data_IF_338510578877
#
_entry.id   IF_338510578877
#
_cell.length_a   1.000
_cell.length_b   1.000
_cell.length_c   1.000
_cell.angle_alpha   90.00
_cell.angle_beta   90.00
_cell.angle_gamma   90.00
#
_symmetry.space_group_name_H-M   'P 1'
#
loop_
_entity.id
_entity.type
_entity.pdbx_description
1 polymer ?
#
# COMPACT_ATOMS: atom_id res chain seq x y z
N UNK A 1 26.57 -22.31 10.87
CA UNK A 1 26.86 -22.62 9.14
C UNK A 1 26.49 -21.56 8.50
N UNK A 2 27.59 -20.31 7.81
CA UNK A 2 26.90 -19.01 7.42
C UNK A 2 28.13 -18.84 6.58
N UNK A 3 28.54 -19.86 5.65
CA UNK A 3 29.43 -19.25 4.27
C UNK A 3 28.75 -19.28 3.12
N UNK A 4 27.70 -19.60 2.67
CA UNK A 4 26.92 -18.92 1.43
C UNK A 4 26.08 -17.81 1.22
N UNK A 5 26.28 -17.09 2.16
CA UNK A 5 25.23 -15.64 2.15
C UNK A 5 26.31 -14.41 1.05
N UNK A 6 27.52 -14.69 1.25
CA UNK A 6 28.56 -13.97 0.38
C UNK A 6 27.87 -13.70 -0.95
N UNK A 7 27.46 -12.53 -1.66
CA UNK A 7 27.70 -12.34 -2.73
C UNK A 7 29.73 -12.87 -3.48
N UNK A 8 29.44 -13.30 -4.81
CA UNK A 8 31.12 -13.69 -5.77
C UNK A 8 30.54 -12.29 -6.48
N UNK A 9 31.97 -12.12 -6.72
CA UNK A 9 32.09 -10.98 -7.24
C UNK A 9 31.47 -10.57 -8.16
N UNK A 10 31.13 -11.57 -9.36
CA UNK A 10 30.46 -11.54 -10.30
C UNK A 10 28.91 -11.10 -10.10
N UNK A 11 28.35 -11.39 -9.00
CA UNK A 11 27.03 -10.71 -8.86
C UNK A 11 27.01 -9.29 -7.84
N UNK A 12 28.15 -9.04 -7.60
CA UNK A 12 28.88 -7.44 -6.78
C UNK A 12 28.55 -6.83 -8.14
N UNK A 13 29.38 -7.07 -9.32
CA UNK A 13 29.39 -6.70 -10.27
C UNK A 13 28.09 -6.41 -11.05
N UNK A 14 27.38 -6.74 -10.98
CA UNK A 14 25.68 -7.38 -11.27
C UNK A 14 24.54 -6.09 -10.61
N UNK A 15 24.76 -6.57 -8.95
CA UNK A 15 24.32 -5.19 -8.93
C UNK A 15 24.79 -3.98 -8.96
N UNK A 16 26.31 -3.56 -9.13
CA UNK A 16 26.71 -2.50 -9.48
C UNK A 16 26.12 -1.74 -10.82
N UNK A 17 26.12 -2.66 -11.78
CA UNK A 17 25.45 -2.73 -13.25
C UNK A 17 23.90 -2.07 -12.70
N UNK A 18 22.94 -2.88 -12.16
CA UNK A 18 21.45 -2.43 -12.07
C UNK A 18 21.40 -1.31 -11.44
N UNK A 19 22.18 -1.07 -9.85
CA UNK A 19 22.45 0.49 -9.44
C UNK A 19 22.84 1.57 -10.16
N UNK A 20 23.81 1.53 -11.66
CA UNK A 20 24.01 2.64 -12.48
C UNK A 20 23.02 2.77 -13.22
N UNK A 21 22.37 1.30 -13.97
CA UNK A 21 20.98 2.15 -14.59
C UNK A 21 19.67 2.92 -13.70
N UNK A 22 20.08 2.43 -12.30
CA UNK A 22 18.63 3.15 -11.40
C UNK A 22 19.17 4.62 -10.98
N UNK A 23 20.48 4.94 -11.26
CA UNK A 23 21.15 6.31 -10.81
C UNK A 23 20.45 7.21 -11.99
N UNK A 24 20.65 6.79 -13.10
CA UNK A 24 20.41 7.64 -14.18
C UNK A 24 19.24 7.32 -14.57
N UNK A 25 18.42 8.22 -13.86
CA UNK A 25 16.89 8.49 -14.32
C UNK A 25 16.37 8.99 -15.25
N UNK A 26 18.07 10.05 -15.90
CA UNK A 26 17.26 10.46 -17.79
C UNK A 26 17.12 9.71 -18.39
N UNK A 27 17.63 8.51 -18.60
CA UNK A 27 17.39 7.14 -19.62
C UNK A 27 17.09 6.24 -19.38
N UNK A 28 15.75 6.02 -18.25
CA UNK A 28 15.14 5.21 -18.34
C UNK A 28 14.05 4.79 -19.26
N UNK A 29 13.79 5.19 -20.27
CA UNK A 29 12.83 5.39 -21.58
C UNK A 29 14.02 4.34 -22.31
N UNK A 30 15.37 4.51 -22.55
CA UNK A 30 16.11 3.96 -23.12
C UNK A 30 16.72 2.47 -22.30
N UNK A 31 17.30 2.91 -21.23
CA UNK A 31 17.87 1.75 -20.40
C UNK A 31 17.40 0.65 -20.43
N UNK A 32 17.93 -0.54 -20.23
CA UNK A 32 16.94 -2.11 -20.03
C UNK A 32 18.12 -2.53 -18.87
N UNK A 33 17.30 -3.73 -18.23
CA UNK A 33 18.11 -4.88 -17.13
C UNK A 33 18.48 -6.16 -17.65
N UNK A 34 19.44 -6.37 -17.73
CA UNK A 34 19.46 -7.98 -18.29
C UNK A 34 18.90 -8.93 -17.20
N UNK A 35 18.11 -9.80 -17.95
CA UNK A 35 17.27 -11.28 -17.28
C UNK A 35 18.49 -11.86 -16.03
N UNK A 36 19.81 -11.30 -16.32
CA UNK A 36 20.45 -12.48 -15.40
C UNK A 36 20.58 -11.73 -13.91
N UNK A 37 20.24 -10.05 -14.49
CA UNK A 37 20.45 -8.75 -12.80
C UNK A 37 18.94 -9.01 -12.55
N UNK A 38 18.06 -9.07 -12.89
CA UNK A 38 16.76 -9.43 -11.91
C UNK A 38 16.89 -10.83 -11.83
N UNK A 39 17.02 -12.00 -12.21
CA UNK A 39 17.21 -13.41 -11.69
C UNK A 39 17.62 -13.30 -10.49
N UNK A 40 19.66 -12.42 -10.64
CA UNK A 40 20.02 -12.36 -8.99
C UNK A 40 18.95 -11.49 -8.00
N UNK A 41 18.40 -9.89 -8.36
CA UNK A 41 17.46 -9.81 -7.25
C UNK A 41 16.46 -10.55 -7.03
N UNK A 42 15.88 -11.43 -7.68
CA UNK A 42 14.54 -12.18 -7.14
C UNK A 42 15.27 -13.37 -6.50
N UNK A 43 16.80 -14.00 -6.70
CA UNK A 43 17.50 -14.80 -5.55
C UNK A 43 17.53 -14.59 -4.52
N UNK A 44 17.87 -13.03 -4.28
CA UNK A 44 18.86 -12.38 -2.83
C UNK A 44 17.54 -12.02 -2.09
N UNK A 45 16.11 -11.94 -2.96
CA UNK A 45 14.59 -11.60 -2.73
C UNK A 45 14.01 -13.21 -1.93
N UNK A 46 14.08 -13.91 -2.21
CA UNK A 46 13.98 -15.18 -1.84
C UNK A 46 14.79 -16.12 -0.85
N UNK A 47 16.38 -16.13 -0.97
CA UNK A 47 17.12 -16.10 -0.20
C UNK A 47 17.53 -15.78 0.96
N UNK A 48 17.78 -14.68 0.85
CA UNK A 48 18.53 -13.81 2.14
C UNK A 48 17.78 -13.82 3.36
N UNK A 49 18.41 -13.73 4.41
CA UNK A 49 17.62 -13.58 5.88
C UNK A 49 16.73 -12.33 6.08
N UNK A 50 15.58 -12.54 6.88
CA UNK A 50 14.91 -11.36 7.12
C UNK A 50 15.38 -10.02 7.47
N UNK A 51 17.10 -9.87 7.92
CA UNK A 51 17.73 -9.22 8.83
C UNK A 51 18.44 -8.63 7.86
N UNK A 52 18.43 -9.02 6.34
CA UNK A 52 19.68 -8.67 5.78
C UNK A 52 18.92 -8.14 4.39
N UNK A 53 17.37 -8.64 4.20
CA UNK A 53 17.15 -8.95 3.06
C UNK A 53 16.40 -6.53 2.47
N UNK A 54 16.33 -6.18 3.54
CA UNK A 54 16.14 -3.98 3.29
C UNK A 54 16.77 -3.80 1.98
N UNK A 55 18.09 -4.44 1.75
CA UNK A 55 18.93 -3.36 0.43
C UNK A 55 18.31 -4.28 -0.20
N UNK A 56 17.58 -5.20 -0.78
CA UNK A 56 17.25 -5.98 -2.24
C UNK A 56 15.71 -5.12 -1.97
N UNK A 57 14.84 -5.43 -0.86
CA UNK A 57 13.88 -4.20 -1.35
C UNK A 57 14.15 -3.07 -1.62
N UNK A 58 14.87 -2.23 -0.99
CA UNK A 58 15.44 -0.99 -1.25
C UNK A 58 15.77 -0.75 -2.85
N UNK A 59 15.98 -1.61 -3.42
CA UNK A 59 16.49 -1.48 -5.28
C UNK A 59 15.37 -2.00 -5.86
N UNK A 60 14.94 -2.95 -5.01
CA UNK A 60 12.90 -3.61 -5.76
C UNK A 60 12.36 -2.32 -5.72
N UNK A 61 11.91 -1.42 -4.88
CA UNK A 61 11.21 -0.03 -4.86
C UNK A 61 11.86 0.77 -6.29
N UNK A 62 13.30 1.22 -6.87
CA UNK A 62 13.65 1.52 -7.60
C UNK A 62 13.60 0.75 -8.81
N UNK A 63 13.26 -0.23 -8.72
CA UNK A 63 13.50 -1.06 -9.70
C UNK A 63 11.82 -0.68 -10.43
N UNK A 64 11.19 -1.27 -9.53
CA UNK A 64 9.29 -1.29 -10.32
C UNK A 64 9.28 0.31 -10.56
N UNK A 65 9.73 1.92 -10.14
CA UNK A 65 9.76 2.81 -11.34
C UNK A 65 10.20 3.03 -12.37
N UNK A 66 11.48 2.23 -12.98
CA UNK A 66 12.04 2.05 -14.10
C UNK A 66 10.78 0.84 -15.26
N UNK A 67 10.63 2.20 -16.25
CA UNK A 67 9.26 1.13 -17.19
C UNK A 67 9.93 -0.38 -17.74
N UNK A 68 11.23 -0.80 -17.97
CA UNK A 68 12.02 -1.68 -18.97
C UNK A 68 11.71 -2.95 -16.95
N UNK A 69 12.20 -2.51 -15.79
CA UNK A 69 12.51 -3.09 -14.38
C UNK A 69 11.00 -3.94 -13.93
N UNK A 70 10.25 -2.55 -14.27
CA UNK A 70 8.61 -2.67 -14.14
C UNK A 70 8.15 -3.94 -14.68
N UNK A 71 8.55 -4.13 -16.49
CA UNK A 71 7.84 -4.97 -17.14
C UNK A 71 8.44 -6.52 -17.35
N UNK A 72 10.10 -6.40 -16.55
CA UNK A 72 10.35 -7.99 -16.26
C UNK A 72 10.05 -8.24 -15.19
N UNK A 73 9.66 -7.28 -14.31
CA UNK A 73 9.35 -8.11 -12.96
C UNK A 73 7.89 -8.46 -12.62
N UNK A 74 7.10 -7.79 -13.38
CA UNK A 74 5.38 -8.34 -13.64
C UNK A 74 5.59 -9.94 -14.31
N UNK A 75 6.59 -10.44 -15.02
CA UNK A 75 6.58 -11.68 -15.21
C UNK A 75 7.07 -12.80 -14.64
N UNK A 76 6.87 -12.49 -13.21
CA UNK A 76 7.42 -13.44 -11.74
C UNK A 76 5.96 -12.92 -10.92
N UNK A 77 5.14 -12.41 -11.01
CA UNK A 77 3.89 -11.83 -10.52
C UNK A 77 2.67 -12.48 -10.91
N UNK A 78 2.28 -13.34 -11.71
CA UNK A 78 1.87 -14.23 -12.24
C UNK A 78 2.14 -15.77 -11.65
N UNK A 79 0.73 -16.56 -11.25
CA UNK A 79 0.72 -18.16 -10.51
C UNK A 79 1.33 -17.96 -9.22
N UNK A 80 1.39 -18.94 -8.67
CA UNK A 80 1.47 -20.30 -7.19
C UNK A 80 3.02 -18.97 -6.58
N UNK A 81 4.11 -18.61 -7.47
CA UNK A 81 5.53 -17.96 -6.95
C UNK A 81 5.19 -16.30 -6.91
N UNK A 82 4.14 -15.54 -6.57
CA UNK A 82 4.27 -14.56 -6.84
C UNK A 82 4.72 -14.35 -5.90
N UNK A 83 6.11 -13.09 -6.13
CA UNK A 83 7.12 -12.89 -5.76
C UNK A 83 6.84 -11.94 -4.65
N UNK A 84 6.17 -10.55 -5.15
CA UNK A 84 5.40 -9.62 -4.21
C UNK A 84 4.71 -9.91 -3.32
N UNK A 85 3.89 -11.20 -3.52
CA UNK A 85 2.99 -11.16 -1.88
C UNK A 85 4.04 -12.24 -0.95
N UNK A 86 4.82 -12.79 -1.62
CA UNK A 86 5.71 -13.70 -0.78
C UNK A 86 6.75 -12.48 0.14
N UNK A 87 7.30 -11.84 -0.84
CA UNK A 87 7.59 -10.08 -0.13
C UNK A 87 6.96 -9.55 0.89
N UNK A 88 6.09 -9.35 0.11
CA UNK A 88 5.01 -8.65 1.70
C UNK A 88 4.66 -9.47 2.95
N UNK A 89 4.72 -10.72 2.87
CA UNK A 89 4.73 -11.67 3.68
C UNK A 89 5.75 -11.91 5.01
N UNK A 90 6.91 -11.61 4.00
CA UNK A 90 8.03 -11.76 4.84
C UNK A 90 8.49 -10.62 5.55
N UNK A 91 8.01 -9.44 4.95
CA UNK A 91 8.59 -7.90 5.86
C UNK A 91 7.26 -8.02 7.08
N UNK A 92 5.87 -8.26 7.00
CA UNK A 92 4.84 -8.34 8.07
C UNK A 92 4.89 -9.25 9.09
N UNK A 93 6.09 -10.38 8.81
CA UNK A 93 5.92 -11.31 9.89
C UNK A 93 6.50 -10.63 11.19
N UNK A 94 5.56 -10.94 11.94
CA UNK A 94 5.43 -10.46 13.27
C UNK A 94 6.75 -11.19 14.79
N UNK A 95 7.28 -10.31 15.04
CA UNK A 95 7.62 -8.86 15.19
C UNK A 95 8.25 -8.28 13.18
N UNK A 96 7.91 -7.57 13.14
CA UNK A 96 8.49 -6.61 11.80
C UNK A 96 9.26 -6.05 12.32
N UNK A 97 10.59 -6.18 10.85
CA UNK A 97 11.80 -5.15 11.27
C UNK A 97 11.38 -3.75 10.34
N UNK A 98 11.45 -2.60 11.29
CA UNK A 98 11.29 -1.80 10.85
C UNK A 98 11.84 -0.96 9.67
N UNK A 99 12.98 -1.46 9.20
CA UNK A 99 13.28 -1.43 7.74
C UNK A 99 12.56 -2.14 6.93
N UNK A 100 12.79 -3.18 6.76
CA UNK A 100 11.98 -3.83 6.12
C UNK A 100 10.36 -3.94 5.60
N UNK A 101 9.38 -3.28 6.49
CA UNK A 101 8.37 -2.67 7.21
C UNK A 101 8.12 -1.69 6.37
N UNK A 102 8.66 -0.53 6.38
CA UNK A 102 8.89 0.31 6.05
C UNK A 102 9.58 0.69 4.23
N UNK A 103 10.33 -0.31 3.99
CA UNK A 103 10.42 -0.35 2.70
C UNK A 103 10.40 -1.50 1.85
N UNK A 104 8.97 -2.25 2.67
CA UNK A 104 8.26 -2.73 1.55
C UNK A 104 7.18 -2.45 1.14
N UNK A 105 6.35 -1.47 2.28
CA UNK A 105 5.46 -0.76 2.00
C UNK A 105 5.57 0.60 0.81
N UNK A 106 7.17 0.83 0.91
CA UNK A 106 7.34 1.98 0.28
C UNK A 106 7.09 1.10 -1.93
N UNK A 107 7.97 0.34 -1.41
CA UNK A 107 7.83 -0.87 -2.62
C UNK A 107 6.64 -1.05 -3.20
N UNK A 108 5.62 -1.23 -2.34
CA UNK A 108 3.80 -1.95 -2.72
C UNK A 108 3.50 -0.49 -3.43
N UNK A 109 4.03 0.76 -2.50
CA UNK A 109 3.02 1.94 -3.21
C UNK A 109 3.97 2.45 -4.46
N UNK A 110 4.94 1.83 -4.73
CA UNK A 110 5.29 2.51 -6.00
C UNK A 110 4.90 1.47 -7.35
N UNK A 111 4.09 0.50 -7.10
CA UNK A 111 3.63 -0.29 -8.03
C UNK A 111 2.77 0.11 -8.69
N UNK A 112 1.64 1.28 -7.95
CA UNK A 112 0.71 2.08 -8.39
C UNK A 112 1.21 3.06 -9.75
N UNK A 113 2.27 3.44 -9.81
CA UNK A 113 2.87 3.91 -10.86
C UNK A 113 2.54 3.27 -12.35
N UNK A 114 2.76 2.19 -12.55
CA UNK A 114 2.30 1.31 -13.63
C UNK A 114 1.73 0.41 -13.73
N UNK A 115 0.39 0.35 -14.64
CA UNK A 115 -0.42 0.26 -15.64
C UNK A 115 -0.87 -1.27 -15.42
N UNK A 116 0.34 -2.12 -15.77
CA UNK A 116 0.23 -3.28 -15.68
C UNK A 116 0.00 -4.19 -13.93
N UNK A 117 0.29 -3.39 -12.59
CA UNK A 117 0.28 -3.42 -11.95
C UNK A 117 -0.95 -3.21 -11.13
N UNK A 118 -1.42 -2.44 -11.71
CA UNK A 118 -2.96 -2.37 -11.32
C UNK A 118 -3.92 -3.39 -10.67
N UNK A 119 -4.08 -4.47 -11.89
CA UNK A 119 -4.86 -5.75 -11.51
C UNK A 119 -4.80 -6.47 -10.54
N UNK A 120 -2.94 -6.71 -10.71
CA UNK A 120 -2.79 -7.57 -9.33
C UNK A 120 -2.99 -6.85 -8.17
N UNK A 121 -2.78 -5.27 -8.13
CA UNK A 121 -3.14 -4.58 -6.65
C UNK A 121 -4.83 -4.74 -6.17
N UNK A 122 -5.40 -4.64 -7.41
CA UNK A 122 -7.11 -4.85 -7.00
C UNK A 122 -7.16 -6.46 -6.49
N UNK A 123 -6.89 -7.05 -7.43
CA UNK A 123 -6.88 -8.39 -6.54
C UNK A 123 -6.21 -8.70 -5.38
N UNK A 124 -5.18 -8.35 -5.02
CA UNK A 124 -4.80 -8.58 -3.45
C UNK A 124 -4.80 -7.25 -2.80
N UNK A 125 -6.08 -6.59 -3.15
CA UNK A 125 -6.20 -5.81 -1.86
C UNK A 125 -7.18 -6.41 -1.08
N UNK A 126 -8.29 -7.56 -1.38
CA UNK A 126 -9.05 -8.05 -0.70
C UNK A 126 -8.94 -9.46 -0.50
N UNK A 127 -7.63 -10.24 -0.81
CA UNK A 127 -7.62 -11.62 -0.76
C UNK A 127 -8.51 -12.14 0.30
N UNK A 128 -9.79 -12.90 0.59
CA UNK A 128 -10.82 -13.73 1.48
C UNK A 128 -11.16 -12.50 2.51
N UNK A 129 -11.78 -11.51 1.93
CA UNK A 129 -12.80 -11.46 3.13
C UNK A 129 -13.83 -11.73 2.69
N UNK A 130 -14.54 -13.34 2.99
CA UNK A 130 -15.23 -14.56 3.44
C UNK A 130 -16.28 -13.38 4.74
N UNK A 131 -17.57 -13.23 4.08
CA UNK A 131 -18.55 -12.38 5.11
C UNK A 131 -18.30 -12.71 6.62
N UNK A 132 -17.82 -13.46 6.88
CA UNK A 132 -17.60 -14.30 8.26
C UNK A 132 -16.77 -13.23 9.26
N UNK A 133 -15.55 -13.06 8.70
CA UNK A 133 -14.40 -12.08 9.36
C UNK A 133 -14.76 -10.86 9.71
N UNK A 134 -15.85 -10.25 9.14
CA UNK A 134 -16.54 -8.68 9.09
C UNK A 134 -16.89 -8.47 10.75
N UNK A 135 -17.86 -9.92 10.96
CA UNK A 135 -18.06 -9.54 12.72
C UNK A 135 -17.34 -9.99 13.48
N UNK A 136 -16.09 -10.11 13.43
CA UNK A 136 -14.85 -10.84 14.07
C UNK A 136 -13.67 -9.66 13.99
N UNK A 137 -13.70 -8.61 13.10
CA UNK A 137 -12.86 -7.66 13.28
C UNK A 137 -12.49 -6.77 14.51
N UNK A 138 -13.45 -6.59 15.56
CA UNK A 138 -13.75 -5.82 16.38
C UNK A 138 -13.14 -7.09 17.47
N UNK A 139 -12.72 -8.15 17.89
CA UNK A 139 -12.87 -9.44 18.74
C UNK A 139 -11.24 -9.46 17.76
N UNK A 140 -10.54 -9.71 16.28
CA UNK A 140 -9.53 -9.82 16.62
C UNK A 140 -8.04 -8.88 17.09
N UNK A 141 -8.96 -7.84 17.14
CA UNK A 141 -7.95 -6.72 18.18
C UNK A 141 -7.73 -6.79 19.33
N UNK A 142 -8.28 -7.73 19.83
CA UNK A 142 -8.03 -8.01 21.76
C UNK A 142 -7.17 -8.73 22.00
N UNK A 143 -6.48 -9.10 21.19
CA UNK A 143 -5.00 -9.97 21.73
C UNK A 143 -5.21 -11.37 22.10
N UNK A 144 -6.28 -12.10 21.60
CA UNK A 144 -6.62 -13.24 22.74
C UNK A 144 -6.97 -14.38 21.08
N UNK A 145 -6.62 -13.98 20.14
CA UNK A 145 -6.19 -15.34 19.36
C UNK A 145 -4.81 -15.99 19.21
N UNK A 146 -4.31 -17.30 19.79
CA UNK A 146 -3.00 -17.10 19.78
C UNK A 146 -2.41 -17.81 18.42
N UNK A 147 -3.54 -18.40 17.54
CA UNK A 147 -3.29 -19.30 15.98
C UNK A 147 -3.26 -17.73 15.10
N UNK A 148 -2.58 -16.90 14.96
CA UNK A 148 -1.91 -16.04 14.08
C UNK A 148 -1.39 -16.39 12.79
N UNK A 149 -0.76 -17.30 12.52
CA UNK A 149 -0.04 -17.95 11.40
C UNK A 149 -1.31 -18.16 10.43
N UNK A 150 -2.57 -18.89 10.60
CA UNK A 150 -3.47 -19.34 9.24
C UNK A 150 -4.43 -18.04 9.27
N UNK A 151 -4.40 -16.92 9.47
CA UNK A 151 -5.29 -15.72 9.62
C UNK A 151 -4.35 -14.62 8.35
N UNK A 152 -3.40 -14.66 8.42
CA UNK A 152 -2.31 -13.63 7.51
C UNK A 152 -2.73 -14.36 5.87
N UNK A 153 -2.78 -15.83 5.45
CA UNK A 153 -3.18 -16.11 4.65
C UNK A 153 -4.35 -15.63 3.74
N UNK A 154 -5.03 -15.11 4.75
CA UNK A 154 -6.94 -14.71 4.24
C UNK A 154 -6.73 -13.01 4.54
N UNK A 155 -5.70 -12.17 4.50
CA UNK A 155 -5.56 -10.64 4.83
C UNK A 155 -4.72 -9.91 3.46
N UNK A 156 -5.71 -9.16 2.66
CA UNK A 156 -5.60 -8.21 1.91
C UNK A 156 -3.97 -7.30 2.02
N UNK A 157 -3.42 -7.11 1.41
CA UNK A 157 -2.48 -6.22 1.26
C UNK A 157 -2.77 -4.75 2.61
N UNK A 158 -4.14 -4.12 2.08
CA UNK A 158 -4.33 -3.36 3.82
C UNK A 158 -4.11 -3.38 4.74
N UNK A 159 -4.62 -4.51 5.12
CA UNK A 159 -4.67 -5.44 6.40
C UNK A 159 -3.13 -6.14 6.74
N UNK A 160 -2.54 -6.59 6.03
CA UNK A 160 -1.24 -6.68 6.45
C UNK A 160 -0.62 -5.60 6.89
N UNK A 161 -0.50 -4.19 6.33
CA UNK A 161 0.21 -3.38 6.96
C UNK A 161 -0.68 -2.08 7.46
N UNK A 162 -1.87 -2.23 7.88
CA UNK A 162 -2.68 -2.06 8.74
C UNK A 162 -2.28 -1.24 10.28
N UNK A 163 -1.36 -1.93 10.84
CA UNK A 163 -0.65 -1.58 12.10
C UNK A 163 0.99 -0.30 11.86
N UNK A 164 1.25 0.02 10.57
CA UNK A 164 1.45 0.80 10.23
C UNK A 164 0.94 2.85 10.49
N UNK A 165 -0.56 2.90 10.53
CA UNK A 165 -1.24 3.75 10.86
C UNK A 165 -0.55 4.56 12.56
N UNK A 166 -1.06 3.18 13.41
CA UNK A 166 -0.44 3.86 14.56
C UNK A 166 1.30 3.70 15.17
N UNK A 167 1.74 3.65 13.87
CA UNK A 167 3.51 3.56 14.27
C UNK A 167 3.95 4.51 14.87
N UNK A 168 4.76 4.33 16.08
CA UNK A 168 5.64 5.75 16.18
C UNK A 168 6.30 6.11 15.25
N UNK A 169 6.81 5.71 14.10
CA UNK A 169 7.60 6.26 13.18
C UNK A 169 6.65 7.00 12.41
N UNK A 170 6.89 8.17 12.26
CA UNK A 170 6.48 8.70 11.17
C UNK A 170 6.33 8.85 9.84
N UNK A 171 7.74 7.79 9.45
CA UNK A 171 7.42 7.30 7.94
C UNK A 171 6.57 6.21 7.75
N UNK A 172 6.30 5.68 8.68
CA UNK A 172 5.57 4.19 8.48
C UNK A 172 4.06 4.74 7.79
N UNK A 173 3.76 5.75 8.99
CA UNK A 173 2.63 6.24 8.81
C UNK A 173 2.08 7.27 7.37
N UNK A 174 2.93 7.89 7.46
CA UNK A 174 3.21 8.60 6.08
C UNK A 174 2.96 7.56 4.59
N UNK A 175 3.61 6.23 4.67
CA UNK A 175 3.81 5.62 3.54
C UNK A 175 2.15 4.44 3.34
N UNK A 176 1.94 4.44 4.44
CA UNK A 176 0.94 3.79 4.61
C UNK A 176 -0.33 4.61 4.22
N UNK A 177 -0.44 6.19 5.00
CA UNK A 177 -1.82 6.62 4.09
C UNK A 177 -0.99 7.12 2.41
N UNK A 178 0.01 7.31 1.92
CA UNK A 178 0.04 7.10 0.78
C UNK A 178 -0.27 6.22 -0.18
N UNK A 179 -0.20 5.09 0.44
CA UNK A 179 -0.98 3.47 -0.36
C UNK A 179 -2.38 3.55 -0.11
N UNK A 180 -2.61 4.30 0.73
CA UNK A 180 -4.37 4.29 1.06
C UNK A 180 -4.98 5.32 -0.07
N UNK A 181 -4.39 6.72 -0.18
CA UNK A 181 -4.38 7.38 -1.38
C UNK A 181 -4.30 6.90 -2.05
N UNK A 182 -3.20 6.66 -2.56
CA UNK A 182 -3.51 5.31 -4.41
C UNK A 182 -4.36 4.50 -5.00
N UNK A 183 -4.47 3.72 -3.44
CA UNK A 183 -6.08 2.95 -3.53
C UNK A 183 -7.10 3.85 -4.20
N UNK A 184 -7.13 4.64 -3.04
CA UNK A 184 -8.41 5.46 -3.35
C UNK A 184 -8.35 6.12 -4.55
N UNK A 185 -7.16 6.59 -5.64
CA UNK A 185 -7.39 6.99 -7.24
C UNK A 185 -7.31 5.61 -8.20
N UNK A 186 -6.69 4.98 -7.66
CA UNK A 186 -7.16 3.28 -8.26
C UNK A 186 -8.71 2.95 -8.41
N UNK A 187 -9.33 2.99 -7.45
CA UNK A 187 -10.38 2.52 -7.07
C UNK A 187 -11.89 3.57 -7.91
N UNK A 188 -11.28 4.38 -8.16
CA UNK A 188 -12.09 5.51 -8.39
C UNK A 188 -12.61 5.03 -9.95
N UNK A 189 -12.04 4.12 -10.62
CA UNK A 189 -12.36 4.74 -12.35
C UNK A 189 -12.59 3.11 -12.35
N UNK A 190 -12.73 2.41 -11.43
CA UNK A 190 -12.80 0.76 -11.28
C UNK A 190 -14.24 0.50 -10.96
N UNK A 191 -14.74 0.74 -10.89
CA UNK A 191 -16.50 1.02 -9.85
C UNK A 191 -16.27 -0.02 -8.58
N UNK A 192 -15.35 -0.21 -8.31
CA UNK A 192 -15.06 -1.59 -7.02
C UNK A 192 -15.86 -0.81 -5.85
N UNK A 193 -16.68 -1.27 -5.61
CA UNK A 193 -17.14 -0.33 -4.26
C UNK A 193 -16.84 -1.46 -3.10
N UNK A 194 -16.95 -2.45 -3.30
CA UNK A 194 -16.03 -3.39 -1.81
C UNK A 194 -14.23 -2.69 -1.54
N UNK A 195 -13.65 -2.65 -2.77
CA UNK A 195 -12.34 -2.41 -2.30
C UNK A 195 -12.22 -0.61 -1.90
N UNK A 196 -13.72 0.20 -2.83
CA UNK A 196 -13.40 1.37 -2.09
C UNK A 196 -13.90 1.86 -0.61
N UNK A 197 -15.30 1.26 -0.36
CA UNK A 197 -15.57 0.56 1.33
C UNK A 197 -14.14 0.28 2.22
N UNK A 198 -13.62 -0.12 1.65
CA UNK A 198 -12.07 -0.96 2.83
C UNK A 198 -11.44 0.28 2.56
N UNK A 199 -10.76 0.80 1.59
CA UNK A 199 -9.91 2.13 1.60
C UNK A 199 -10.45 3.63 2.35
N UNK A 200 -12.08 3.76 1.84
CA UNK A 200 -12.23 4.54 3.17
C UNK A 200 -12.34 4.48 4.90
N UNK A 201 -12.78 3.10 4.95
CA UNK A 201 -12.52 2.57 6.45
C UNK A 201 -11.07 3.18 6.86
N UNK A 202 -10.34 2.49 6.02
CA UNK A 202 -8.86 2.66 6.24
C UNK A 202 -8.32 4.11 6.72
N UNK A 203 -8.62 4.90 5.32
CA UNK A 203 -8.94 6.50 5.65
C UNK A 203 -9.04 7.09 6.75
N UNK A 204 -10.60 6.99 7.00
CA UNK A 204 -11.06 7.79 8.52
C UNK A 204 -10.42 7.13 9.70
N UNK A 205 -10.02 5.68 9.69
CA UNK A 205 -9.36 5.60 10.93
C UNK A 205 -7.78 6.35 11.26
N UNK A 206 -7.37 6.70 9.74
CA UNK A 206 -6.47 7.65 10.01
C UNK A 206 -6.87 9.35 10.13
N UNK A 207 -8.04 9.53 9.53
CA UNK A 207 -8.10 11.29 9.54
C UNK A 207 -8.59 11.28 11.13
N UNK A 208 -9.43 10.27 11.95
CA UNK A 208 -9.37 10.45 13.17
C UNK A 208 -8.63 10.51 13.95
N UNK A 209 -7.58 9.86 14.11
CA UNK A 209 -6.51 9.29 15.01
C UNK A 209 -5.67 10.80 15.27
N UNK A 210 -5.40 10.68 16.80
CA UNK A 210 -5.23 12.26 17.36
C UNK A 210 -3.86 12.03 17.30
N UNK A 211 -3.08 11.12 17.22
CA UNK A 211 -1.43 10.99 17.37
C UNK A 211 -0.76 10.64 15.51
N UNK A 212 -1.42 10.88 14.72
CA UNK A 212 -1.33 11.18 13.18
C UNK A 212 -0.35 12.46 12.73
N UNK A 213 0.66 11.62 12.44
CA UNK A 213 1.42 12.93 11.59
C UNK A 213 1.11 13.78 10.27
N UNK A 214 0.99 14.68 10.39
CA UNK A 214 0.17 16.19 9.40
C UNK A 214 -0.26 15.87 8.30
N UNK A 215 1.21 15.18 7.37
CA UNK A 215 0.91 14.55 6.05
C UNK A 215 0.40 13.54 6.32
N UNK A 216 0.18 12.33 7.04
CA UNK A 216 -0.19 11.69 6.69
C UNK A 216 -1.67 11.27 6.97
N UNK A 217 -2.31 12.28 8.00
CA UNK A 217 -3.37 13.08 7.83
C UNK A 217 -4.21 13.12 6.52
N UNK A 218 -3.26 14.49 6.41
CA UNK A 218 -3.81 15.14 5.25
C UNK A 218 -4.40 14.01 3.84
N UNK A 219 -2.93 13.18 3.47
CA UNK A 219 -3.39 12.29 2.51
C UNK A 219 -4.62 11.55 2.74
N UNK A 220 -5.01 10.94 3.72
CA UNK A 220 -6.00 10.12 4.40
C UNK A 220 -7.16 11.12 3.94
N UNK A 221 -7.55 12.29 4.32
CA UNK A 221 -8.58 13.28 4.30
C UNK A 221 -8.48 13.20 2.97
N UNK A 222 -7.60 13.82 1.66
CA UNK A 222 -7.39 13.56 0.42
C UNK A 222 -8.09 12.44 -0.35
N UNK A 223 -7.46 11.16 0.14
CA UNK A 223 -8.66 9.86 -0.17
C UNK A 223 -9.75 9.69 0.45
N UNK A 224 -10.18 10.15 1.10
CA UNK A 224 -12.14 10.07 1.89
C UNK A 224 -12.53 11.06 0.64
N UNK A 225 -11.83 12.67 0.40
CA UNK A 225 -12.38 13.57 -0.42
C UNK A 225 -12.61 12.46 -2.07
N UNK A 226 -11.63 12.05 -2.49
CA UNK A 226 -11.75 11.61 -3.81
C UNK A 226 -12.54 10.01 -3.56
N UNK A 227 -13.31 9.47 -3.00
CA UNK A 227 -13.85 8.36 -2.99
C UNK A 227 -15.56 9.05 -2.76
N UNK A 228 -15.34 10.43 -2.43
CA UNK A 228 -16.62 10.51 -1.92
C UNK A 228 -17.05 11.83 -3.42
N UNK A 229 -15.84 12.43 -3.69
CA UNK A 229 -16.33 13.49 -5.33
C UNK A 229 -16.93 12.16 -5.94
N UNK A 230 -16.50 11.38 -6.49
CA UNK A 230 -17.29 10.60 -7.18
C UNK A 230 -18.48 9.67 -7.28
N UNK A 231 -18.91 9.73 -5.80
CA UNK A 231 -20.61 9.42 -6.03
C UNK A 231 -21.27 10.59 -6.70
N UNK A 232 -21.08 12.00 -6.81
CA UNK A 232 -21.64 12.66 -7.69
C UNK A 232 -21.99 11.91 -8.90
N UNK A 233 -21.01 11.33 -9.81
CA UNK A 233 -21.28 10.73 -11.00
C UNK A 233 -21.99 10.00 -11.21
N UNK A 234 -22.05 9.40 -10.18
CA UNK A 234 -22.26 7.29 -10.42
C UNK A 234 -23.66 7.30 -9.43
N UNK A 235 -24.08 8.07 -8.86
CA UNK A 235 -25.38 8.49 -7.95
C UNK A 235 -26.44 8.56 -9.10
N UNK A 236 -25.73 8.99 -10.28
CA UNK A 236 -27.11 8.89 -11.02
C UNK A 236 -27.46 7.88 -12.18
N UNK A 237 -26.82 6.84 -11.47
CA UNK A 237 -27.42 5.28 -12.34
C UNK A 237 -27.58 4.16 -11.56
N UNK A 238 -26.73 3.91 -9.95
CA UNK A 238 -27.00 2.90 -9.68
C UNK A 238 -27.20 3.00 -7.95
N UNK A 239 -28.45 2.92 -7.16
CA UNK A 239 -28.90 3.04 -5.84
C UNK A 239 -27.28 2.75 -4.97
N UNK A 240 -26.65 3.69 -4.27
CA UNK A 240 -25.42 3.52 -4.08
C UNK A 240 -25.34 3.10 -2.70
N UNK A 241 -24.16 1.92 -2.71
CA UNK A 241 -23.92 1.07 -1.26
C UNK A 241 -22.24 2.25 -1.00
N UNK A 242 -22.02 2.39 -1.64
CA UNK A 242 -20.97 3.54 -1.22
C UNK A 242 -21.46 5.21 -0.21
N UNK A 243 -22.72 5.72 -0.74
CA UNK A 243 -23.56 6.90 -0.42
C UNK A 243 -23.81 6.11 1.01
N UNK A 244 -24.71 5.01 1.18
CA UNK A 244 -25.10 4.05 2.12
C UNK A 244 -23.73 4.38 3.80
N UNK A 245 -22.32 4.06 2.70
CA UNK A 245 -21.18 3.73 3.59
C UNK A 245 -21.15 4.96 4.33
N UNK A 246 -20.35 6.08 3.22
CA UNK A 246 -20.10 7.47 4.11
C UNK A 246 -21.24 8.30 5.14
N UNK A 247 -22.47 7.84 5.18
CA UNK A 247 -23.67 8.26 6.14
C UNK A 247 -23.51 7.21 7.17
N UNK A 248 -22.63 6.01 7.38
CA UNK A 248 -22.70 5.46 8.22
C UNK A 248 -21.45 5.70 8.58
N UNK A 249 -20.55 6.36 8.00
CA UNK A 249 -19.04 6.28 8.67
C UNK A 249 -18.89 7.76 9.11
N UNK A 250 -20.13 8.83 9.59
CA UNK A 250 -19.98 9.72 9.76
C UNK A 250 -18.72 10.75 9.16
N UNK A 251 -18.80 10.86 7.90
CA UNK A 251 -17.53 11.46 6.99
C UNK A 251 -17.94 13.05 7.12
N UNK A 252 -19.56 13.73 7.40
CA UNK A 252 -19.64 14.92 7.75
C UNK A 252 -18.76 15.39 9.27
N UNK A 253 -18.75 14.59 10.20
CA UNK A 253 -18.30 15.07 11.14
C UNK A 253 -16.38 14.89 11.29
N UNK A 254 -16.22 14.07 10.50
CA UNK A 254 -14.54 14.07 10.07
C UNK A 254 -14.64 15.29 9.75
N UNK A 255 -14.97 15.16 8.47
CA UNK A 255 -15.02 17.30 7.82
C UNK A 255 -15.17 18.51 8.34
N UNK A 256 -16.23 18.31 9.27
CA UNK A 256 -16.41 19.09 10.63
C UNK A 256 -15.02 19.59 11.26
N UNK A 257 -14.56 18.20 11.85
CA UNK A 257 -13.59 18.43 12.66
C UNK A 257 -11.63 18.79 11.97
N UNK A 258 -11.84 18.28 10.84
CA UNK A 258 -10.59 18.43 9.63
C UNK A 258 -10.83 20.04 9.73
N UNK A 259 -11.95 21.06 9.00
CA UNK A 259 -11.98 22.05 8.79
C UNK A 259 -11.67 23.19 10.03
N UNK A 260 -12.12 22.64 11.43
CA UNK A 260 -11.81 23.37 12.40
C UNK A 260 -10.33 23.35 12.83
N UNK A 261 -9.41 22.39 11.90
CA UNK A 261 -7.90 21.88 12.54
C UNK A 261 -6.97 23.73 12.19
N UNK A 262 -6.19 23.32 13.43
CA UNK A 262 -5.08 24.87 12.85
C UNK A 262 -4.05 24.82 11.45
N UNK A 263 -3.70 23.54 11.62
CA UNK A 263 -3.11 23.10 10.14
C UNK A 263 -3.74 23.55 9.19
N UNK A 264 -3.61 24.79 8.08
CA UNK A 264 -4.12 25.01 7.24
C UNK A 264 -4.13 24.09 6.48
N UNK A 265 -3.86 22.87 5.55
CA UNK A 265 -4.03 22.26 4.27
C UNK A 265 -4.80 21.29 5.30
N UNK A 266 -5.13 20.90 6.21
CA UNK A 266 -5.69 20.11 6.80
C UNK A 266 -7.78 20.89 7.19
N UNK A 267 -7.61 22.24 7.29
CA UNK A 267 -8.59 22.89 7.27
C UNK A 267 -9.17 22.95 5.70
N UNK A 268 -8.28 23.42 4.93
CA UNK A 268 -9.02 23.48 3.58
C UNK A 268 -9.55 22.39 2.94
N UNK A 269 -8.61 20.67 3.17
CA UNK A 269 -9.70 19.20 2.76
C UNK A 269 -10.59 19.25 3.38
N UNK A 270 -10.68 19.81 4.86
CA UNK A 270 -11.71 19.53 5.57
C UNK A 270 -13.20 20.53 4.99
N UNK A 271 -12.45 21.58 4.81
CA UNK A 271 -13.62 22.39 3.98
C UNK A 271 -14.16 21.89 2.47
N UNK A 272 -13.61 21.48 1.43
CA UNK A 272 -13.54 20.51 0.34
C UNK A 272 -14.45 19.64 0.51
N UNK A 273 -14.17 18.55 1.55
CA UNK A 273 -15.34 17.29 1.98
C UNK A 273 -16.16 17.80 2.39
N UNK A 274 -16.26 18.85 3.15
CA UNK A 274 -17.69 18.76 3.72
C UNK A 274 -19.11 20.20 2.81
N UNK A 275 -17.82 20.62 1.81
CA UNK A 275 -18.86 20.66 0.72
C UNK A 275 -19.62 20.11 -0.24
N UNK A 276 -18.61 18.87 -0.61
CA UNK A 276 -18.75 17.97 -1.04
C UNK A 276 -20.17 16.64 -0.55
N UNK A 277 -20.30 17.11 0.96
CA UNK A 277 -20.88 16.33 1.42
C UNK A 277 -22.52 17.02 1.44
N UNK A 278 -22.70 18.30 1.19
CA UNK A 278 -23.66 19.17 1.26
C UNK A 278 -24.34 19.17 0.14
N UNK A 279 -23.63 18.63 -1.11
CA UNK A 279 -24.15 18.91 -2.17
C UNK A 279 -24.54 17.95 -2.55
N UNK A 280 -25.07 16.64 -1.85
CA UNK A 280 -25.58 15.55 -2.16
C UNK A 280 -27.10 15.36 -1.73
#
# INVERSE_FOLDING_TARGET
VKKDLSLSELEISRLGAVIKILKDTSHYHTSRFADADIALLLKLLKSWPLAMIFPVIDILRMLVLHPDGATVLLKHVEDENDILMEMIKRVTTNPPLPPNLLTGIRAVTNLFKNLPYHTWLQKHQSEWSTGLIRSYKHICFCGLCPNLTLIIGCMGILDVFSSCYSSPNKNLQLSYATMILNYAVLLIEKKDLEGQSQVLTAALEIAEGENIEVDSKFRALVAVGSLEHLDVFLAQMLDGLVKRIALDFDVENVAKTAKASKETKIAEVGADIELLTKQK
#
